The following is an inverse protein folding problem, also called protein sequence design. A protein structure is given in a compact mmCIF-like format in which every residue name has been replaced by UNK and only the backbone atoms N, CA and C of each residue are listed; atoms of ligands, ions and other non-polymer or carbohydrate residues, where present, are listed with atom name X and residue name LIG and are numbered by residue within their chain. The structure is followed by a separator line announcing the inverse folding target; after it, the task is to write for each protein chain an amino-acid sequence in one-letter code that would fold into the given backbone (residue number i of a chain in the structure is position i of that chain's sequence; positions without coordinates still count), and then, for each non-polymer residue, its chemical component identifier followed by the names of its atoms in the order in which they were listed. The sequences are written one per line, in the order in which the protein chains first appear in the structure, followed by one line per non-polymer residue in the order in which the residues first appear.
data_IF_898197044928
#
_entry.id   IF_898197044928
#
_cell.length_a   1.000
_cell.length_b   1.000
_cell.length_c   1.000
_cell.angle_alpha   90.00
_cell.angle_beta   90.00
_cell.angle_gamma   90.00
#
_symmetry.space_group_name_H-M   'P 1'
#
loop_
_entity.id
_entity.type
_entity.pdbx_description
1 polymer ?
#
# COMPACT_ATOMS: atom_id res chain seq x y z
N UNK A 1 -29.64 11.10 -21.28
CA UNK A 1 -27.96 11.32 -20.28
C UNK A 1 -27.59 10.98 -19.01
N UNK A 2 -26.88 10.17 -18.67
CA UNK A 2 -26.45 10.37 -17.52
C UNK A 2 -24.94 11.02 -17.40
N UNK A 3 -25.19 11.85 -16.51
CA UNK A 3 -24.24 13.15 -16.46
C UNK A 3 -22.91 12.72 -16.54
N UNK A 4 -22.00 11.72 -16.84
CA UNK A 4 -20.86 11.75 -16.21
C UNK A 4 -20.10 11.60 -17.54
N UNK A 5 -19.07 12.49 -17.58
CA UNK A 5 -17.90 11.74 -19.14
C UNK A 5 -17.22 11.07 -18.06
N UNK A 6 -16.94 9.65 -19.30
CA UNK A 6 -15.86 8.07 -18.83
C UNK A 6 -14.85 9.15 -17.88
N UNK A 7 -14.23 10.31 -17.82
CA UNK A 7 -13.26 10.23 -17.16
C UNK A 7 -13.75 10.92 -15.67
N UNK A 8 -14.80 11.72 -15.63
CA UNK A 8 -15.27 11.94 -14.12
C UNK A 8 -15.40 10.61 -13.53
N UNK A 9 -16.08 9.74 -14.07
CA UNK A 9 -16.63 8.46 -13.05
C UNK A 9 -15.34 7.78 -13.19
N UNK A 10 -14.50 7.29 -13.84
CA UNK A 10 -12.87 6.71 -13.50
C UNK A 10 -12.41 7.22 -12.56
N UNK A 11 -12.07 8.95 -12.53
CA UNK A 11 -11.71 9.66 -11.32
C UNK A 11 -12.54 9.61 -9.94
N UNK A 12 -14.24 9.34 -9.74
CA UNK A 12 -14.56 9.45 -8.50
C UNK A 12 -14.75 7.95 -8.08
N UNK A 13 -14.63 7.15 -9.39
CA UNK A 13 -14.48 5.55 -8.57
C UNK A 13 -12.72 5.14 -8.36
N UNK A 14 -11.95 6.14 -8.49
CA UNK A 14 -10.88 5.95 -8.41
C UNK A 14 -10.60 6.21 -6.57
N UNK A 15 -11.02 7.63 -6.58
CA UNK A 15 -11.28 8.25 -5.34
C UNK A 15 -12.22 7.26 -4.04
N UNK A 16 -13.46 6.55 -4.24
CA UNK A 16 -14.09 6.21 -3.36
C UNK A 16 -14.01 4.46 -3.25
N UNK A 17 -12.95 4.04 -3.93
CA UNK A 17 -12.23 2.89 -3.80
C UNK A 17 -10.90 2.78 -2.99
N UNK A 18 -10.30 4.40 -2.99
CA UNK A 18 -9.09 4.68 -2.22
C UNK A 18 -9.34 4.91 -0.88
N UNK A 19 -10.32 5.28 -0.44
CA UNK A 19 -10.80 5.57 0.33
C UNK A 19 -11.32 4.41 1.20
N UNK A 20 -11.93 3.58 0.45
CA UNK A 20 -12.48 2.26 1.43
C UNK A 20 -11.44 1.31 1.52
N UNK A 21 -10.02 1.49 0.98
CA UNK A 21 -8.65 0.78 1.09
C UNK A 21 -8.19 1.34 2.02
N UNK A 22 -8.02 3.00 2.38
CA UNK A 22 -8.01 3.54 3.70
C UNK A 22 -8.58 2.90 5.01
N UNK A 23 -9.60 3.14 5.11
CA UNK A 23 -10.44 2.86 6.23
C UNK A 23 -10.21 1.10 6.62
N UNK A 24 -10.15 0.51 5.55
CA UNK A 24 -9.79 -1.13 6.01
C UNK A 24 -8.18 -1.35 6.43
N UNK A 25 -7.40 -0.50 6.01
CA UNK A 25 -5.91 -0.09 6.77
C UNK A 25 -6.18 -0.25 8.05
N UNK A 26 -6.50 0.64 8.12
CA UNK A 26 -6.38 1.25 9.74
C UNK A 26 -7.52 0.11 10.87
N UNK A 27 -8.37 -0.38 9.95
CA UNK A 27 -8.69 -1.26 11.01
C UNK A 27 -7.93 -2.61 11.05
N UNK A 28 -6.71 -2.88 10.60
CA UNK A 28 -6.28 -4.24 10.15
C UNK A 28 -5.04 -4.08 11.33
N UNK A 29 -5.01 -4.96 12.06
CA UNK A 29 -4.17 -5.59 13.23
C UNK A 29 -2.84 -5.60 12.67
N UNK A 30 -3.14 -6.42 10.86
CA UNK A 30 -1.69 -6.81 10.48
C UNK A 30 -1.28 -5.37 9.80
N UNK A 31 -1.77 -4.68 9.17
CA UNK A 31 -1.42 -3.56 8.87
C UNK A 31 -0.94 -2.63 9.30
N UNK A 32 -1.11 -2.39 10.85
CA UNK A 32 -0.98 -1.31 11.33
C UNK A 32 0.67 -2.04 12.28
N UNK A 33 0.65 -3.63 12.84
CA UNK A 33 1.92 -4.10 13.13
C UNK A 33 3.22 -3.59 11.57
N UNK A 34 2.75 -3.94 10.05
CA UNK A 34 3.80 -4.01 9.65
C UNK A 34 4.15 -2.52 9.07
N UNK A 35 2.87 -1.80 9.07
CA UNK A 35 3.54 -0.35 9.45
C UNK A 35 4.47 0.29 10.70
N UNK A 36 4.24 0.09 11.79
CA UNK A 36 5.01 0.35 12.73
C UNK A 36 6.83 -0.83 12.91
N UNK A 37 6.20 -1.94 12.26
CA UNK A 37 7.84 -2.66 11.57
C UNK A 37 8.46 -1.78 10.73
N UNK A 38 7.82 -1.52 9.59
CA UNK A 38 8.88 -0.30 8.39
C UNK A 38 9.48 0.83 9.10
N UNK A 39 8.49 1.34 10.18
CA UNK A 39 9.49 2.88 10.69
C UNK A 39 9.94 2.63 12.10
N UNK A 40 9.93 1.43 12.83
CA UNK A 40 11.01 1.05 13.41
C UNK A 40 12.41 0.72 12.81
N UNK A 41 12.63 0.58 11.75
CA UNK A 41 13.05 -0.11 10.51
C UNK A 41 13.88 1.02 9.84
N UNK A 42 14.03 2.02 10.11
CA UNK A 42 14.10 3.49 9.19
C UNK A 42 13.64 3.86 7.81
N UNK A 43 11.96 3.07 7.59
CA UNK A 43 11.71 3.15 6.99
C UNK A 43 11.69 1.91 5.58
N UNK A 44 12.42 0.55 5.63
CA UNK A 44 12.72 -0.26 5.35
C UNK A 44 12.80 -1.28 6.07
N UNK A 45 12.42 -2.70 5.64
CA UNK A 45 12.57 -3.69 6.12
C UNK A 45 12.55 -4.98 5.42
N UNK A 46 13.69 -5.97 5.06
CA UNK A 46 13.86 -7.34 4.28
C UNK A 46 13.81 -8.18 5.00
N UNK A 47 13.62 -9.59 4.35
CA UNK A 47 13.99 -10.57 5.32
C UNK A 47 13.00 -12.01 4.54
N UNK A 48 12.53 -12.82 5.67
CA UNK A 48 11.51 -13.95 4.76
C UNK A 48 10.45 -13.60 5.81
N UNK A 49 9.18 -14.38 4.53
CA UNK A 49 8.47 -14.46 6.06
C UNK A 49 8.03 -15.49 7.05
N UNK A 50 9.10 -15.77 7.73
CA UNK A 50 9.19 -16.70 8.60
C UNK A 50 10.24 -15.50 10.09
N UNK A 51 10.89 -15.03 9.61
CA UNK A 51 11.44 -13.39 10.08
C UNK A 51 10.70 -12.82 10.52
N UNK A 52 9.84 -12.42 9.14
CA UNK A 52 8.86 -11.62 9.22
C UNK A 52 7.74 -11.81 10.79
N UNK A 53 7.24 -13.02 10.22
CA UNK A 53 6.20 -13.65 11.71
C UNK A 53 6.77 -13.48 12.94
N UNK A 54 7.91 -14.14 13.23
CA UNK A 54 8.38 -13.48 14.40
C UNK A 54 8.25 -12.24 14.84
N UNK A 55 8.71 -11.40 13.84
CA UNK A 55 8.66 -9.82 14.67
C UNK A 55 7.43 -9.06 14.93
N UNK A 56 6.47 -10.12 14.14
CA UNK A 56 4.99 -9.02 14.38
C UNK A 56 4.34 -10.01 15.00
N UNK A 57 4.18 -11.31 15.68
CA UNK A 57 3.15 -11.88 16.20
C UNK A 57 3.76 -11.53 18.08
N UNK A 58 2.64 -11.12 18.57
CA UNK A 58 2.36 -11.04 20.05
C UNK A 58 3.71 -11.82 21.08
N UNK A 59 4.60 -11.30 21.92
CA UNK A 59 5.36 -11.87 22.60
C UNK A 59 4.03 -12.92 23.62
N UNK A 60 2.84 -12.82 23.90
CA UNK A 60 2.11 -13.54 24.43
C UNK A 60 0.58 -13.62 23.87
N UNK A 61 0.18 -15.01 24.05
CA UNK A 61 -1.17 -14.83 23.53
C UNK A 61 -0.99 -15.51 21.85
N UNK A 62 -2.61 -15.85 21.46
CA UNK A 62 -2.92 -15.72 20.12
C UNK A 62 -3.05 -14.53 19.35
N UNK A 63 -3.36 -14.19 18.63
CA UNK A 63 -4.13 -13.32 17.58
C UNK A 63 -4.39 -13.69 16.18
N UNK A 64 -5.77 -14.07 16.32
CA UNK A 64 -6.35 -14.41 15.76
C UNK A 64 -6.19 -13.68 13.95
N UNK A 65 -5.99 -12.38 13.93
CA UNK A 65 -5.90 -11.46 13.09
C UNK A 65 -4.53 -11.90 12.18
N UNK A 66 -3.23 -12.22 13.08
CA UNK A 66 -2.31 -12.65 12.21
C UNK A 66 -2.25 -13.92 11.72
N UNK A 67 -1.55 -13.99 10.07
CA UNK A 67 -1.47 -15.69 9.84
C UNK A 67 -0.73 -16.58 11.02
N UNK A 68 -1.87 -17.41 10.61
CA UNK A 68 -0.51 -18.66 11.93
C UNK A 68 0.62 -18.90 11.67
N UNK A 69 1.03 -19.57 10.38
CA UNK A 69 2.07 -19.46 10.14
C UNK A 69 2.91 -18.56 8.74
N UNK A 70 3.89 -19.03 7.87
CA UNK A 70 4.84 -17.89 7.12
C UNK A 70 4.05 -18.06 5.70
N UNK A 71 3.73 -19.21 5.56
CA UNK A 71 3.24 -19.72 4.06
C UNK A 71 1.94 -19.11 4.24
N UNK A 72 0.88 -18.75 5.26
CA UNK A 72 -0.20 -18.21 5.02
C UNK A 72 -0.10 -16.56 4.86
N UNK A 73 1.13 -16.01 6.03
CA UNK A 73 1.34 -14.75 5.71
C UNK A 73 2.11 -14.22 4.30
N UNK A 74 3.48 -15.08 4.03
CA UNK A 74 3.31 -15.12 2.33
C UNK A 74 2.31 -14.48 1.51
N UNK A 75 1.35 -15.59 1.51
CA UNK A 75 0.07 -15.22 1.07
C UNK A 75 -0.84 -13.68 0.93
N UNK A 76 -0.88 -13.71 1.98
CA UNK A 76 -1.24 -12.39 2.89
C UNK A 76 -0.80 -10.99 2.53
N UNK A 77 0.31 -11.71 2.56
CA UNK A 77 1.32 -9.69 2.02
C UNK A 77 1.23 -9.44 0.72
N UNK A 78 0.53 -10.60 -0.28
CA UNK A 78 0.54 -10.17 -1.38
C UNK A 78 -1.05 -9.68 -1.75
N UNK A 79 -1.96 -10.20 -1.16
CA UNK A 79 -3.24 -9.87 -0.87
C UNK A 79 -3.35 -8.27 -0.09
N UNK A 80 -2.99 -7.91 0.57
CA UNK A 80 -2.70 -6.99 1.48
C UNK A 80 -1.89 -5.75 0.58
N UNK A 81 -1.25 -5.88 -0.38
CA UNK A 81 -0.14 -5.36 -1.10
C UNK A 81 -0.80 -3.69 -1.63
N UNK A 82 -1.75 -4.03 -2.51
CA UNK A 82 -2.51 -2.81 -2.48
C UNK A 82 -3.04 -1.86 -1.92
N UNK A 83 -3.75 -2.34 -0.61
CA UNK A 83 -4.11 -1.79 0.68
C UNK A 83 -3.28 -0.99 1.59
N UNK A 84 -2.06 -2.10 1.71
CA UNK A 84 -0.43 -1.18 2.28
C UNK A 84 0.02 -0.30 1.42
N UNK A 85 -0.22 -0.15 0.02
CA UNK A 85 0.40 1.03 -0.43
C UNK A 85 -0.38 2.35 -0.76
N UNK A 86 -1.80 2.31 -0.26
CA UNK A 86 -2.83 3.60 0.39
C UNK A 86 -2.46 4.02 1.50
N UNK A 87 -1.37 3.30 2.29
CA UNK A 87 -0.98 3.94 3.53
C UNK A 87 0.36 4.15 2.95
N UNK A 88 0.96 4.28 2.38
CA UNK A 88 2.13 4.78 1.88
C UNK A 88 3.12 3.34 2.47
N UNK A 89 3.13 2.09 1.81
CA UNK A 89 4.11 0.86 2.49
C UNK A 89 3.86 -0.01 1.05
N UNK A 90 4.79 0.01 0.22
CA UNK A 90 4.93 -0.51 -0.54
C UNK A 90 5.83 -2.40 -0.39
N UNK A 91 5.19 -3.49 -0.60
CA UNK A 91 5.43 -4.51 -0.30
C UNK A 91 5.90 -5.27 -1.62
N UNK A 92 7.04 -5.75 -1.49
CA UNK A 92 7.74 -6.42 -2.88
C UNK A 92 8.09 -7.91 -2.07
N UNK A 93 8.12 -8.81 -3.65
CA UNK A 93 8.79 -10.39 -3.02
C UNK A 93 10.50 -10.07 -3.89
N UNK A 94 11.03 -10.17 -3.28
CA UNK A 94 12.44 -10.25 -4.14
C UNK A 94 12.90 -11.39 -4.72
N UNK A 95 13.64 -10.99 -5.29
CA UNK A 95 14.04 -12.25 -6.41
C UNK A 95 15.20 -13.02 -5.45
N UNK A 96 15.77 -12.12 -4.32
CA UNK A 96 16.72 -13.14 -4.04
C UNK A 96 16.04 -13.84 -2.72
N UNK A 97 17.21 -15.00 -2.30
CA UNK A 97 16.60 -15.93 -1.13
C UNK A 97 17.77 -16.01 -0.43
N UNK A 98 16.86 -15.96 1.08
CA UNK A 98 17.53 -16.16 2.15
C UNK A 98 18.68 -17.57 2.27
N UNK A 99 19.85 -17.32 2.26
CA UNK A 99 20.87 -17.85 2.49
C UNK A 99 21.05 -19.46 3.10
N UNK A 100 21.32 -20.82 2.39
CA UNK A 100 21.15 -21.77 3.13
C UNK A 100 19.44 -22.47 4.06
N UNK A 101 18.83 -21.69 2.93
CA UNK A 101 17.51 -21.75 4.04
C UNK A 101 16.38 -22.21 2.05
N UNK A 102 17.08 -21.08 1.30
CA UNK A 102 16.10 -21.18 0.12
C UNK A 102 15.08 -20.88 -0.04
N UNK A 103 14.40 -20.16 1.32
CA UNK A 103 13.46 -19.38 1.29
C UNK A 103 13.16 -17.94 0.52
N UNK A 104 12.25 -16.97 -0.07
CA UNK A 104 11.93 -15.89 -0.99
C UNK A 104 11.98 -14.91 0.27
N UNK A 105 12.66 -14.04 -0.17
CA UNK A 105 12.69 -12.58 0.85
C UNK A 105 11.52 -11.66 -0.22
N UNK A 106 11.24 -10.98 1.40
CA UNK A 106 10.37 -9.74 0.79
C UNK A 106 11.20 -8.59 1.48
N UNK A 107 10.50 -7.56 0.46
CA UNK A 107 10.92 -5.93 1.08
C UNK A 107 9.78 -5.35 1.29
N UNK A 108 9.80 -5.05 2.54
CA UNK A 108 8.33 -3.73 3.14
C UNK A 108 9.11 -2.00 2.83
N UNK A 109 8.72 -1.46 2.67
CA UNK A 109 9.33 -0.35 2.45
C UNK A 109 8.15 1.04 2.41
N UNK A 110 9.10 2.57 2.64
CA UNK A 110 7.53 3.41 2.95
C UNK A 110 7.94 3.82 0.73
N UNK A 111 7.24 4.19 0.64
CA UNK A 111 6.90 4.63 -0.76
C UNK A 111 7.34 6.06 -0.41
N UNK A 112 8.22 6.49 -1.49
CA UNK A 112 8.62 8.16 -2.23
C UNK A 112 7.34 8.69 -2.84
N UNK A 113 6.31 9.14 -1.95
CA UNK A 113 5.22 9.85 -2.36
C UNK A 113 4.28 9.93 -1.32
N UNK A 114 4.05 9.28 -0.76
CA UNK A 114 2.83 9.14 0.52
C UNK A 114 3.69 9.60 1.87
N UNK A 115 3.90 10.90 1.76
CA UNK A 115 3.88 12.24 3.13
C UNK A 115 2.37 12.89 3.62
N UNK A 116 1.09 11.63 3.39
CA UNK A 116 0.07 12.50 3.56
C UNK A 116 -0.05 12.32 5.22
N UNK A 117 0.66 12.04 5.95
CA UNK A 117 1.17 12.29 7.23
C UNK A 117 1.74 13.43 7.82
N UNK A 118 2.28 14.14 6.95
CA UNK A 118 2.94 15.01 7.14
C UNK A 118 2.27 16.08 5.90
N UNK A 119 2.07 17.65 7.10
CA UNK A 119 1.13 18.55 7.13
C UNK A 119 -0.14 18.15 5.81
N UNK A 120 -0.74 19.02 7.33
CA UNK A 120 -2.19 19.61 6.86
C UNK A 120 -3.07 20.02 6.07
N UNK A 121 -4.02 20.16 5.62
CA UNK A 121 -4.98 21.21 4.59
C UNK A 121 -4.40 22.41 4.12
N UNK A 122 -3.96 22.45 2.72
CA UNK A 122 -3.77 23.46 1.82
C UNK A 122 -3.97 23.02 0.17
N UNK A 123 -4.95 22.31 -0.23
CA UNK A 123 -5.12 22.44 -1.92
C UNK A 123 -5.58 23.46 -2.04
N UNK A 124 -4.96 24.82 -2.42
CA UNK A 124 -4.94 25.96 -3.20
C UNK A 124 -5.09 25.52 -4.57
N UNK A 125 -6.13 25.43 -5.30
CA UNK A 125 -6.53 24.88 -6.52
C UNK A 125 -5.70 26.16 -7.84
N UNK A 126 -4.70 25.79 -7.84
CA UNK A 126 -4.09 26.99 -9.12
C UNK A 126 -4.51 26.53 -10.59
N UNK A 127 -5.41 26.01 -11.23
CA UNK A 127 -5.41 26.39 -12.85
C UNK A 127 -4.47 26.67 -13.42
N UNK A 128 -3.40 26.19 -13.77
CA UNK A 128 -2.39 26.45 -15.05
C UNK A 128 -3.03 26.01 -17.00
N UNK A 129 -3.29 27.23 -17.50
CA UNK A 129 -3.26 27.06 -18.64
C UNK A 129 -3.25 25.84 -19.44
N UNK A 130 -4.07 26.05 -20.55
CA UNK A 130 -4.75 25.53 -21.62
C UNK A 130 -3.42 25.64 -22.47
N UNK A 131 -3.22 24.47 -23.42
CA UNK A 131 -2.17 24.73 -24.16
C UNK A 131 -3.43 24.08 -25.43
N UNK A 132 -3.67 24.83 -26.72
CA UNK A 132 -4.24 24.77 -27.65
C UNK A 132 -3.53 23.49 -28.65
N UNK A 133 -4.79 22.80 -29.18
CA UNK A 133 -4.63 22.61 -30.62
C UNK A 133 -5.92 21.94 -31.32
N UNK A 134 -6.50 23.29 -31.84
CA UNK A 134 -7.73 23.09 -32.86
C UNK A 134 -7.08 21.76 -33.88
N UNK A 135 -7.48 20.96 -33.96
CA UNK A 135 -7.51 20.22 -35.42
C UNK A 135 -8.56 20.57 -36.17
N UNK A 136 -8.55 21.35 -37.10
CA UNK A 136 -10.51 21.17 -37.32
C UNK A 136 -10.25 20.54 -39.02
N UNK A 137 -10.44 19.56 -38.98
CA UNK A 137 -11.39 18.29 -40.18
C UNK A 137 -12.57 18.05 -40.44
N UNK A 138 -12.88 17.86 -41.70
CA UNK A 138 -14.36 18.39 -42.10
C UNK A 138 -15.33 17.42 -43.04
N UNK A 139 -16.16 17.28 -42.93
CA UNK A 139 -17.21 16.48 -43.37
C UNK A 139 -17.07 15.14 -43.11
#
# INVERSE_FOLDING_TARGET
YLGYSQDEFSKKYQESVDHKWEDTAEESTLAQRLTYLVESNSGEWAGSATTLLSSIQPDTGFDKTIPANARALASELMRIAPVMRSVGIDILRSNKREAGTGRKLFVLRKTKGNSLFENGVSVGVNVGERCDREDPRPY
#
